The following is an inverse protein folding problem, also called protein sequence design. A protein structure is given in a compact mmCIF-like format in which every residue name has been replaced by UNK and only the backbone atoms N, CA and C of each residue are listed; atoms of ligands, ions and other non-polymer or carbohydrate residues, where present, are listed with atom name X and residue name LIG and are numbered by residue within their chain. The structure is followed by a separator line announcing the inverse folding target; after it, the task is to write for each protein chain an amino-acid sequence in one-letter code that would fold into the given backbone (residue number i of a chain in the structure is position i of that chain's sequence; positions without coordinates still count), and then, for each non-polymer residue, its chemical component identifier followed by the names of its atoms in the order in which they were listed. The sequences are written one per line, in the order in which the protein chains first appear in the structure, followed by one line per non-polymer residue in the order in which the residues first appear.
data_IF_535961238356
#
_entry.id   IF_535961238356
#
_cell.length_a   1.000
_cell.length_b   1.000
_cell.length_c   1.000
_cell.angle_alpha   90.00
_cell.angle_beta   90.00
_cell.angle_gamma   90.00
#
_symmetry.space_group_name_H-M   'P 1'
#
loop_
_entity.id
_entity.type
_entity.pdbx_description
1 polymer ?
#
# COMPACT_ATOMS: atom_id res chain seq x y z
N UNK A 1 -18.85 6.98 9.67
CA UNK A 1 -17.19 7.33 10.13
C UNK A 1 -16.55 6.25 8.32
N UNK A 2 -15.69 7.01 7.59
CA UNK A 2 -15.38 6.37 6.44
C UNK A 2 -14.22 5.89 6.69
N UNK A 3 -14.50 4.76 6.44
CA UNK A 3 -13.09 3.57 6.80
C UNK A 3 -12.29 3.29 5.03
N UNK A 4 -11.15 2.89 4.53
CA UNK A 4 -11.02 2.52 3.36
C UNK A 4 -10.03 0.65 3.79
N UNK A 5 -10.67 0.27 2.70
CA UNK A 5 -10.24 -1.21 2.56
C UNK A 5 -9.00 -1.07 1.53
N UNK A 6 -8.23 -2.10 2.15
CA UNK A 6 -6.45 -2.12 1.59
C UNK A 6 -6.62 -3.70 1.66
N UNK A 7 -6.17 -4.23 0.51
CA UNK A 7 -6.22 -5.23 0.43
C UNK A 7 -4.50 -5.74 -0.61
N UNK A 8 -3.44 -6.20 0.06
CA UNK A 8 -2.12 -6.32 0.20
C UNK A 8 -0.97 -7.58 -0.68
N UNK A 9 -0.93 -7.91 -1.50
CA UNK A 9 0.19 -8.87 -1.22
C UNK A 9 1.63 -8.42 -1.20
N UNK A 10 2.76 -9.49 -0.25
CA UNK A 10 3.61 -9.17 0.32
C UNK A 10 4.75 -9.97 0.15
N UNK A 11 5.29 -9.50 -0.53
CA UNK A 11 6.93 -10.91 -0.94
C UNK A 11 7.90 -10.62 0.21
N UNK A 12 8.05 -11.64 1.44
CA UNK A 12 9.48 -11.56 1.73
C UNK A 12 10.46 -12.64 1.41
N UNK A 13 11.14 -12.17 2.14
CA UNK A 13 12.37 -13.94 1.94
C UNK A 13 12.85 -14.70 3.36
N UNK A 14 12.38 -15.71 2.92
CA UNK A 14 12.78 -16.51 4.23
C UNK A 14 14.72 -16.14 4.54
N UNK A 15 14.37 -15.82 5.97
CA UNK A 15 16.00 -16.04 6.37
C UNK A 15 16.95 -16.95 6.00
N UNK A 16 16.71 -18.23 5.69
CA UNK A 16 18.39 -19.04 5.38
C UNK A 16 17.85 -20.21 4.22
N UNK A 17 17.13 -19.57 3.50
CA UNK A 17 16.94 -20.28 1.72
C UNK A 17 16.82 -19.23 0.61
N UNK A 18 16.99 -18.05 0.51
CA UNK A 18 16.47 -17.41 -0.57
C UNK A 18 15.43 -17.12 -1.43
N UNK A 19 14.34 -18.32 -0.61
CA UNK A 19 12.78 -18.19 -1.10
C UNK A 19 12.46 -16.88 -0.54
N UNK A 20 10.95 -17.13 -1.97
CA UNK A 20 10.52 -15.95 -1.68
C UNK A 20 8.67 -16.53 -1.34
N UNK A 21 8.54 -15.88 -0.10
CA UNK A 21 7.07 -16.27 0.19
C UNK A 21 6.52 -15.20 -0.06
N UNK A 22 4.86 -15.59 -0.29
CA UNK A 22 4.28 -14.81 -1.15
C UNK A 22 2.91 -14.73 0.09
N UNK A 23 2.58 -13.80 0.89
CA UNK A 23 1.56 -13.42 1.63
C UNK A 23 0.34 -12.56 1.09
N UNK A 24 -0.69 -12.51 1.23
CA UNK A 24 -2.09 -11.67 1.27
C UNK A 24 -2.61 -11.38 2.55
N UNK A 25 -2.88 -10.12 2.97
CA UNK A 25 -3.16 -9.48 4.01
C UNK A 25 -4.41 -8.70 3.80
N UNK A 26 -5.42 -8.34 4.39
CA UNK A 26 -6.16 -7.24 4.46
C UNK A 26 -6.60 -6.65 5.80
N UNK A 27 -6.93 -5.60 5.18
CA UNK A 27 -6.70 -4.97 6.98
C UNK A 27 -7.83 -3.17 6.36
N UNK A 28 -8.10 -2.43 7.42
CA UNK A 28 -9.05 -1.38 7.20
C UNK A 28 -8.35 -0.28 8.33
N UNK A 29 -8.29 0.89 6.97
CA UNK A 29 -7.79 2.15 7.93
C UNK A 29 -9.03 3.06 7.77
N UNK A 30 -9.21 3.87 9.22
CA UNK A 30 -9.88 5.18 9.88
C UNK A 30 -9.06 5.94 8.49
N UNK A 31 -10.51 6.57 7.91
CA UNK A 31 -9.73 8.21 7.16
C UNK A 31 -9.78 9.17 8.14
N UNK A 32 -10.05 9.40 9.88
CA UNK A 32 -10.39 10.12 10.48
C UNK A 32 -8.78 10.15 11.25
N UNK A 33 -7.92 9.05 11.17
CA UNK A 33 -6.61 8.76 11.56
C UNK A 33 -5.53 9.53 10.33
N UNK A 34 -6.10 9.86 9.30
CA UNK A 34 -5.14 9.75 8.38
C UNK A 34 -4.94 11.83 8.18
N UNK A 35 -3.34 12.48 8.22
CA UNK A 35 -3.25 13.81 8.27
C UNK A 35 -3.42 14.21 6.50
N UNK A 36 -2.72 13.29 5.24
CA UNK A 36 -2.45 13.40 4.68
C UNK A 36 -1.77 12.45 3.61
N UNK A 37 -1.95 12.43 2.28
CA UNK A 37 -1.89 11.24 1.38
C UNK A 37 -0.62 11.46 0.86
N UNK A 38 0.40 11.06 0.25
CA UNK A 38 1.79 11.28 -0.64
C UNK A 38 1.30 10.31 -1.93
N UNK A 39 1.07 10.50 -3.32
CA UNK A 39 1.69 9.74 -4.14
C UNK A 39 2.92 9.96 -4.98
N UNK A 40 3.91 9.26 -4.98
CA UNK A 40 5.06 9.81 -5.88
C UNK A 40 5.49 8.19 -6.37
N UNK A 41 6.22 8.18 -7.68
CA UNK A 41 6.73 7.19 -8.49
C UNK A 41 6.05 5.46 -8.22
N UNK A 42 4.86 5.82 -8.21
CA UNK A 42 3.75 4.42 -8.35
C UNK A 42 3.87 4.16 -6.27
N UNK A 43 4.12 4.86 -5.67
CA UNK A 43 3.76 4.74 -4.26
C UNK A 43 2.82 5.83 -3.53
N UNK A 44 2.31 5.02 -2.54
CA UNK A 44 0.93 5.57 -2.05
C UNK A 44 1.92 5.77 -0.34
N UNK A 45 1.82 6.80 -0.12
CA UNK A 45 2.37 7.26 1.72
C UNK A 45 1.15 7.58 2.29
N UNK A 46 0.89 6.72 3.25
CA UNK A 46 -0.52 7.63 4.20
C UNK A 46 0.39 8.03 5.75
N UNK A 47 0.63 9.46 5.78
CA UNK A 47 0.72 10.17 6.83
C UNK A 47 -0.40 10.50 8.15
N UNK A 48 -0.05 9.55 9.11
CA UNK A 48 -1.28 9.19 10.10
C UNK A 48 -0.79 10.82 11.27
N UNK A 49 -2.05 11.01 11.64
CA UNK A 49 -2.01 12.01 12.43
C UNK A 49 -1.14 11.57 14.09
N UNK A 50 -1.05 10.72 14.23
CA UNK A 50 0.10 10.29 15.29
C UNK A 50 1.70 10.35 14.57
N UNK A 51 2.02 10.91 13.48
CA UNK A 51 3.30 11.17 13.21
C UNK A 51 3.79 10.02 12.63
N UNK A 52 3.17 8.49 12.81
CA UNK A 52 3.25 7.02 11.93
C UNK A 52 3.01 7.74 10.45
N UNK A 53 4.07 6.60 9.52
CA UNK A 53 3.81 6.61 8.38
C UNK A 53 3.96 5.14 7.59
N UNK A 54 3.04 4.62 6.73
CA UNK A 54 2.80 3.26 6.03
C UNK A 54 2.92 3.83 4.42
N UNK A 55 3.85 2.87 3.76
CA UNK A 55 3.70 3.01 2.25
C UNK A 55 3.18 1.44 1.51
N UNK A 56 2.98 1.66 0.49
CA UNK A 56 2.48 0.80 -0.66
C UNK A 56 2.72 0.91 -1.61
N UNK A 57 3.05 -0.27 -2.57
CA UNK A 57 3.24 -0.10 -3.85
C UNK A 57 1.68 -0.35 -4.85
N UNK A 58 1.88 0.88 -5.79
CA UNK A 58 1.06 1.14 -6.48
C UNK A 58 1.02 -0.03 -7.80
N UNK A 59 0.80 -1.31 -7.65
CA UNK A 59 1.81 -2.43 -8.52
C UNK A 59 0.95 -3.58 -8.75
N UNK A 60 1.20 -4.39 -9.56
CA UNK A 60 1.11 -5.49 -9.58
C UNK A 60 1.93 -5.93 -8.92
N UNK A 61 2.02 -7.47 -7.94
CA UNK A 61 3.38 -7.82 -7.68
C UNK A 61 3.91 -8.99 -8.54
N UNK A 62 2.96 -9.45 -9.25
CA UNK A 62 3.44 -10.39 -10.18
C UNK A 62 4.17 -10.09 -11.30
N UNK A 63 3.81 -8.77 -11.91
CA UNK A 63 4.65 -8.32 -12.96
C UNK A 63 6.00 -7.25 -12.52
N UNK A 64 5.64 -6.71 -11.08
CA UNK A 64 7.21 -6.56 -11.20
C UNK A 64 8.22 -7.90 -10.48
N UNK A 65 7.69 -9.00 -10.01
CA UNK A 65 8.34 -10.37 -10.19
C UNK A 65 9.07 -10.54 -11.48
N UNK A 66 8.23 -10.23 -12.05
CA UNK A 66 8.19 -11.24 -13.94
C UNK A 66 9.18 -10.02 -14.20
N UNK A 67 9.57 -8.53 -13.83
CA UNK A 67 10.34 -7.52 -14.48
C UNK A 67 11.70 -7.45 -13.49
N UNK A 68 11.67 -8.22 -12.57
CA UNK A 68 13.14 -8.23 -11.83
C UNK A 68 12.74 -6.99 -10.93
N UNK A 69 11.87 -6.21 -10.24
CA UNK A 69 11.56 -4.89 -9.48
C UNK A 69 10.81 -5.09 -8.50
N UNK A 70 10.72 -6.39 -7.52
CA UNK A 70 10.45 -6.35 -7.10
C UNK A 70 10.89 -6.33 -5.27
N UNK A 71 10.04 -5.30 -4.34
CA UNK A 71 10.52 -4.39 -3.09
C UNK A 71 10.15 -5.69 -2.21
N UNK A 72 11.20 -6.41 -1.36
CA UNK A 72 11.07 -6.78 -0.49
C UNK A 72 10.58 -6.49 0.85
N UNK A 73 9.48 -7.23 1.50
CA UNK A 73 9.38 -6.26 3.15
C UNK A 73 7.80 -5.58 2.38
N UNK A 74 7.63 -5.00 1.48
CA UNK A 74 6.44 -4.03 0.72
C UNK A 74 5.49 -4.76 0.35
N UNK A 75 4.30 -3.82 1.14
CA UNK A 75 2.68 -4.45 0.67
C UNK A 75 2.29 -3.18 -0.60
N UNK A 76 2.10 -4.29 -1.68
CA UNK A 76 1.69 -4.05 -3.00
C UNK A 76 -0.30 -4.17 -3.02
N UNK A 77 -0.72 -2.84 -3.03
CA UNK A 77 -2.09 -2.82 -2.79
C UNK A 77 -2.53 -3.32 -4.19
N UNK A 78 -3.60 -4.23 -3.74
CA UNK A 78 -3.61 -4.88 -5.13
C UNK A 78 -5.52 -3.83 -5.54
N UNK A 79 -6.10 -3.41 -4.89
CA UNK A 79 -7.26 -2.96 -5.29
C UNK A 79 -6.79 -1.16 -5.22
N UNK A 80 -5.90 -1.04 -5.54
CA UNK A 80 -4.87 0.32 -5.63
C UNK A 80 -6.35 1.76 -6.26
N UNK A 81 -6.76 1.19 -7.27
CA UNK A 81 -7.94 2.24 -8.04
C UNK A 81 -9.04 2.28 -6.96
N UNK A 82 -9.47 1.32 -6.75
CA UNK A 82 -11.03 1.55 -5.44
C UNK A 82 -10.21 2.46 -4.22
N UNK A 83 -9.04 1.90 -3.88
CA UNK A 83 -8.80 3.14 -2.75
C UNK A 83 -8.73 4.15 -3.41
N UNK A 84 -7.85 4.78 -4.39
CA UNK A 84 -7.47 6.24 -5.05
C UNK A 84 -9.02 6.77 -5.23
N UNK A 85 -10.09 6.31 -5.88
CA UNK A 85 -11.26 6.15 -6.12
C UNK A 85 -11.95 7.07 -4.30
N UNK A 86 -11.57 6.23 -3.58
CA UNK A 86 -12.66 6.42 -2.49
C UNK A 86 -11.69 7.53 -1.62
N UNK A 87 -10.49 7.87 -1.69
CA UNK A 87 -9.73 8.80 -1.08
C UNK A 87 -10.00 10.17 -1.85
N UNK A 88 -10.53 9.85 -3.07
CA UNK A 88 -11.05 11.16 -3.70
C UNK A 88 -12.30 11.88 -3.13
N UNK A 89 -13.03 10.74 -3.00
CA UNK A 89 -14.40 10.72 -2.37
C UNK A 89 -14.44 11.32 -1.03
N UNK A 90 -13.37 10.81 -0.10
CA UNK A 90 -13.24 11.45 1.34
C UNK A 90 -13.15 12.52 1.22
N UNK A 91 -12.38 13.41 0.37
CA UNK A 91 -11.82 14.72 0.59
C UNK A 91 -10.52 15.19 1.41
N UNK A 92 -9.87 13.66 2.02
CA UNK A 92 -8.48 13.58 2.34
C UNK A 92 -7.42 14.54 1.32
N UNK A 93 -6.72 15.29 2.25
CA UNK A 93 -5.27 15.85 1.17
C UNK A 93 -4.48 14.94 0.79
N UNK A 94 -4.45 14.81 -0.80
CA UNK A 94 -3.62 14.45 -1.65
C UNK A 94 -2.63 15.10 -2.13
N UNK A 95 -2.07 14.75 -1.93
CA UNK A 95 -0.55 15.35 -1.97
C UNK A 95 0.44 14.85 -3.41
N UNK A 96 0.45 15.15 -4.75
CA UNK A 96 1.12 14.57 -5.87
C UNK A 96 2.91 14.97 -5.81
#
# INVERSE_FOLDING_TARGET
METLYFNIDICNVHMNSNEKIFTSKEFYIFCNSIKYIEIDNGELDIIYLDGKNQRFVLANIKDDLEKNRIKIGWGYLKNYNEVLEMLKLSKIIVKK
#
